data_IF_638719650009
#
_entry.id   IF_638719650009
#
_cell.length_a   1.000
_cell.length_b   1.000
_cell.length_c   1.000
_cell.angle_alpha   90.00
_cell.angle_beta   90.00
_cell.angle_gamma   90.00
#
_symmetry.space_group_name_H-M   'P 1'
#
loop_
_entity.id
_entity.type
_entity.pdbx_description
1 polymer ?
#
# COMPACT_ATOMS: atom_id res chain seq x y z
N UNK A 1 6.21 -1.91 -14.17
CA UNK A 1 4.84 -2.32 -14.20
C UNK A 1 4.29 -1.84 -16.28
N UNK A 2 3.58 -0.36 -15.78
CA UNK A 2 2.91 -0.23 -17.00
C UNK A 2 3.48 -0.38 -17.96
N UNK A 3 4.51 0.00 -18.96
CA UNK A 3 4.94 -0.26 -20.12
C UNK A 3 5.34 -2.15 -20.52
N UNK A 4 5.40 -2.78 -19.55
CA UNK A 4 5.52 -4.49 -19.61
C UNK A 4 3.99 -4.62 -19.72
N UNK A 5 2.89 -4.35 -18.98
CA UNK A 5 1.81 -4.46 -19.28
C UNK A 5 1.39 -3.84 -20.52
N UNK A 6 1.10 -3.17 -21.57
CA UNK A 6 1.12 -2.36 -22.68
C UNK A 6 2.39 -3.00 -23.82
N UNK A 7 3.17 -3.87 -23.57
CA UNK A 7 3.52 -4.20 -24.46
C UNK A 7 3.53 -5.61 -24.36
N UNK A 8 2.72 -6.39 -23.46
CA UNK A 8 2.32 -7.93 -23.23
C UNK A 8 0.67 -7.65 -24.31
N UNK A 9 -0.05 -6.18 -23.96
CA UNK A 9 -1.34 -6.37 -24.87
C UNK A 9 -1.59 -5.92 -26.10
N UNK A 10 -0.29 -5.33 -26.68
CA UNK A 10 -0.01 -4.93 -28.15
C UNK A 10 0.36 -6.02 -28.70
N UNK A 11 1.08 -6.99 -28.04
CA UNK A 11 1.59 -8.45 -28.72
C UNK A 11 0.48 -9.59 -28.46
N UNK A 12 -0.51 -9.50 -27.79
CA UNK A 12 -1.51 -10.35 -27.90
C UNK A 12 -0.56 -11.80 -26.49
N UNK A 13 0.12 -11.41 -25.66
CA UNK A 13 0.36 -12.27 -25.37
C UNK A 13 -0.37 -13.06 -24.20
N UNK A 14 -0.13 -14.45 -24.64
CA UNK A 14 -1.19 -14.82 -22.87
C UNK A 14 -0.55 -15.24 -22.13
N UNK A 15 -0.78 -14.40 -20.88
CA UNK A 15 -0.55 -14.13 -19.68
C UNK A 15 -1.14 -15.68 -18.65
N UNK A 16 0.02 -16.36 -18.34
CA UNK A 16 -0.38 -17.26 -16.85
C UNK A 16 -1.05 -16.18 -15.90
N UNK A 17 -2.03 -16.77 -15.57
CA UNK A 17 -2.81 -15.44 -14.82
C UNK A 17 -2.27 -15.55 -13.16
N UNK A 18 -1.90 -17.02 -12.73
CA UNK A 18 -1.19 -17.55 -11.20
C UNK A 18 0.33 -16.66 -11.16
N UNK A 19 0.91 -17.16 -12.27
CA UNK A 19 2.08 -16.09 -12.27
C UNK A 19 2.43 -14.53 -12.43
N UNK A 20 1.07 -14.02 -12.90
CA UNK A 20 0.66 -12.77 -13.07
C UNK A 20 1.04 -12.19 -11.64
N UNK A 21 -0.79 -13.02 -11.26
CA UNK A 21 -1.09 -12.09 -9.76
C UNK A 21 -0.04 -12.41 -8.87
N UNK A 22 0.89 -13.43 -8.26
CA UNK A 22 2.05 -13.44 -7.86
C UNK A 22 2.97 -12.23 -8.01
N UNK A 23 3.47 -11.81 -9.52
CA UNK A 23 4.16 -11.19 -9.57
C UNK A 23 3.36 -9.41 -9.22
N UNK A 24 2.03 -9.52 -9.12
CA UNK A 24 1.56 -7.92 -9.24
C UNK A 24 1.43 -8.11 -7.25
N UNK A 25 1.13 -8.92 -6.82
CA UNK A 25 0.97 -8.97 -5.67
C UNK A 25 1.93 -8.75 -4.74
N UNK A 26 3.47 -9.15 -4.90
CA UNK A 26 4.70 -8.57 -4.57
C UNK A 26 4.73 -7.21 -4.84
N UNK A 27 4.49 -6.75 -6.34
CA UNK A 27 4.88 -5.25 -6.62
C UNK A 27 4.05 -4.54 -6.03
N UNK A 28 2.65 -4.29 -5.64
CA UNK A 28 1.60 -3.68 -5.28
C UNK A 28 2.48 -2.97 -3.51
N UNK A 29 2.36 -4.34 -2.91
CA UNK A 29 3.39 -5.08 -1.42
C UNK A 29 4.55 -3.96 -1.13
N UNK A 30 5.39 -3.82 -1.88
CA UNK A 30 6.80 -2.85 -2.39
C UNK A 30 6.23 -1.49 -2.17
N UNK A 31 5.46 -1.52 -3.30
CA UNK A 31 4.96 -0.03 -3.42
C UNK A 31 3.85 0.57 -2.43
N UNK A 32 3.42 -0.29 -1.51
CA UNK A 32 2.75 0.11 -0.43
C UNK A 32 3.85 0.55 0.95
N UNK A 33 5.00 -0.67 0.98
CA UNK A 33 6.14 -0.05 1.95
C UNK A 33 6.52 1.36 1.83
N UNK A 34 6.72 1.67 0.38
CA UNK A 34 7.38 2.51 0.51
C UNK A 34 6.44 4.01 0.36
N UNK A 35 5.47 3.87 0.26
CA UNK A 35 4.25 5.05 0.78
C UNK A 35 4.09 5.25 2.03
N UNK A 36 4.22 4.06 2.81
CA UNK A 36 4.45 3.81 4.42
C UNK A 36 5.73 4.80 4.97
N UNK A 37 7.04 4.36 4.68
CA UNK A 37 8.00 4.80 4.48
C UNK A 37 8.11 6.09 4.43
N UNK A 38 7.55 6.88 2.90
CA UNK A 38 7.33 7.85 2.59
C UNK A 38 6.73 8.88 3.50
N UNK A 39 5.10 8.26 3.70
CA UNK A 39 4.70 9.14 5.24
C UNK A 39 5.30 9.25 5.77
N UNK A 40 6.07 8.65 6.85
CA UNK A 40 6.55 8.53 8.01
C UNK A 40 8.09 9.77 7.83
N UNK A 41 8.62 9.95 6.79
CA UNK A 41 9.27 10.88 6.71
C UNK A 41 9.10 12.23 6.47
N UNK A 42 7.82 12.49 6.53
CA UNK A 42 7.16 13.76 5.68
C UNK A 42 6.55 14.46 7.19
N UNK A 43 6.24 13.54 7.70
CA UNK A 43 5.71 14.01 9.06
C UNK A 43 6.04 14.87 10.03
N UNK A 44 5.53 15.35 10.50
CA UNK A 44 6.66 16.47 11.11
C UNK A 44 6.98 15.51 12.33
N UNK A 45 8.52 15.56 13.29
CA UNK A 45 9.05 14.50 13.95
C UNK A 45 7.91 14.96 15.03
N UNK A 46 7.38 15.79 15.74
CA UNK A 46 6.16 16.07 16.77
C UNK A 46 4.94 15.01 16.67
N UNK A 47 5.08 14.25 15.50
CA UNK A 47 3.66 13.37 14.89
C UNK A 47 4.35 12.16 15.76
N UNK A 48 4.63 11.62 16.90
CA UNK A 48 5.47 10.37 17.22
C UNK A 48 4.76 9.27 16.79
N UNK A 49 2.98 9.31 17.32
CA UNK A 49 2.28 8.55 16.83
C UNK A 49 1.63 7.85 14.88
N UNK A 50 1.68 8.92 14.84
CA UNK A 50 1.56 8.49 13.33
C UNK A 50 2.94 8.45 12.52
N UNK A 51 3.72 8.83 12.76
CA UNK A 51 5.36 8.17 12.63
C UNK A 51 5.42 6.75 12.96
N UNK A 52 5.22 6.52 13.71
CA UNK A 52 5.22 5.06 14.32
C UNK A 52 4.26 3.73 13.50
N UNK A 53 2.90 4.55 13.62
CA UNK A 53 1.87 3.90 12.67
C UNK A 53 2.61 3.33 11.28
N UNK A 54 3.28 4.59 10.30
CA UNK A 54 3.39 4.09 9.28
C UNK A 54 4.88 3.90 9.52
N UNK A 55 5.72 3.53 10.11
CA UNK A 55 7.01 2.84 10.07
C UNK A 55 6.59 1.22 10.11
N UNK A 56 5.03 1.05 11.51
CA UNK A 56 5.14 -0.60 11.22
C UNK A 56 4.53 -0.65 10.04
N UNK A 57 3.20 -0.42 9.33
CA UNK A 57 2.93 -0.59 7.96
C UNK A 57 4.17 -0.55 6.73
N UNK A 58 5.39 0.33 6.63
CA UNK A 58 6.49 -0.26 6.51
C UNK A 58 6.88 -1.46 6.56
N UNK A 59 7.19 -1.91 8.00
CA UNK A 59 7.43 -3.67 7.97
C UNK A 59 6.51 -4.48 7.73
N UNK A 60 5.51 -4.07 7.91
CA UNK A 60 3.89 -5.36 7.58
C UNK A 60 4.27 -5.58 6.10
N UNK A 61 4.28 -4.24 5.25
CA UNK A 61 4.51 -4.66 3.81
C UNK A 61 6.08 -5.44 3.52
N UNK A 62 7.05 -5.10 3.71
CA UNK A 62 7.99 -5.77 3.82
C UNK A 62 8.01 -7.10 4.03
N UNK A 63 7.71 -7.57 4.89
CA UNK A 63 7.36 -8.69 5.14
C UNK A 63 6.37 -9.51 4.08
N UNK A 64 5.32 -8.60 4.45
CA UNK A 64 4.33 -9.39 3.03
C UNK A 64 5.07 -9.60 1.60
N UNK A 65 6.21 -8.41 1.12
CA UNK A 65 6.44 -8.37 -0.26
C UNK A 65 7.65 -9.83 -0.29
N UNK A 66 8.00 -10.21 1.01
CA UNK A 66 9.26 -10.77 0.88
C UNK A 66 8.46 -12.40 0.67
N UNK A 67 7.29 -12.52 1.56
CA UNK A 67 5.80 -13.71 1.50
C UNK A 67 5.64 -13.97 -0.22
N UNK A 68 5.46 -12.72 -1.01
CA UNK A 68 5.15 -12.68 -2.13
C UNK A 68 5.65 -13.37 -3.13
N UNK A 69 7.20 -12.68 -2.89
CA UNK A 69 8.39 -13.76 -3.53
C UNK A 69 8.71 -14.85 -3.31
N UNK A 70 8.24 -15.12 -2.33
CA UNK A 70 8.32 -16.98 -2.14
C UNK A 70 7.34 -17.81 -2.84
N UNK A 71 6.24 -17.03 -2.95
CA UNK A 71 5.02 -17.97 -3.64
C UNK A 71 5.36 -18.01 -5.32
N UNK A 72 6.70 -17.66 -5.41
CA UNK A 72 7.24 -18.34 -7.12
C UNK A 72 8.01 -19.97 -6.84
N UNK A 73 7.76 -20.55 -5.89
CA UNK A 73 8.10 -21.78 -5.41
C UNK A 73 7.07 -22.58 -4.51
N UNK A 74 6.11 -21.35 -4.29
CA UNK A 74 4.79 -22.30 -2.97
C UNK A 74 3.40 -21.53 -3.41
N UNK A 75 3.44 -21.96 -4.29
CA UNK A 75 1.77 -21.37 -5.13
C UNK A 75 0.76 -21.95 -4.18
N UNK A 76 0.50 -22.69 -3.75
CA UNK A 76 -0.58 -23.28 -2.53
C UNK A 76 -0.71 -21.88 -1.43
N UNK A 77 0.31 -21.71 -1.08
CA UNK A 77 -0.13 -20.39 -0.05
C UNK A 77 -0.51 -19.11 -0.73
N UNK A 78 -0.66 -18.44 -1.73
CA UNK A 78 -1.07 -17.84 -2.51
C UNK A 78 -2.35 -16.62 -1.81
N UNK A 79 -3.60 -17.83 -1.86
CA UNK A 79 -4.89 -17.39 -1.25
C UNK A 79 -4.90 -16.69 0.33
N UNK A 80 -3.51 -17.12 0.96
CA UNK A 80 -3.16 -16.89 2.41
C UNK A 80 -2.66 -15.18 2.34
N UNK A 81 -1.58 -15.37 1.61
CA UNK A 81 -0.66 -14.30 1.23
C UNK A 81 -1.70 -12.90 0.63
N UNK A 82 -2.22 -13.25 -0.28
CA UNK A 82 -3.42 -12.09 -0.61
C UNK A 82 -4.33 -12.03 0.03
N UNK A 83 -4.69 -13.19 1.24
CA UNK A 83 -5.93 -12.57 2.25
C UNK A 83 -4.91 -11.22 3.66
N UNK A 84 -3.87 -11.89 3.95
CA UNK A 84 -2.88 -10.60 4.40
C UNK A 84 -2.91 -9.37 3.93
N UNK A 85 -2.21 -9.56 2.79
CA UNK A 85 -1.87 -8.48 1.74
C UNK A 85 -3.27 -7.76 1.43
N UNK A 86 -4.58 -7.72 1.56
CA UNK A 86 -5.62 -7.15 1.58
C UNK A 86 -6.05 -6.89 2.74
N UNK A 87 -6.11 -7.38 4.08
CA UNK A 87 -6.63 -6.66 5.23
C UNK A 87 -5.25 -5.60 5.37
N UNK A 88 -4.02 -5.65 5.09
CA UNK A 88 -3.21 -4.60 5.53
C UNK A 88 -3.64 -3.57 4.70
N UNK A 89 -3.46 -4.13 3.47
CA UNK A 89 -3.91 -2.52 2.64
C UNK A 89 -5.33 -1.78 2.85
N UNK A 90 -6.18 -2.62 3.37
CA UNK A 90 -7.31 -1.50 3.74
C UNK A 90 -7.20 -0.94 4.73
N UNK A 91 -6.55 -1.22 5.85
CA UNK A 91 -5.72 -0.62 7.16
C UNK A 91 -4.90 0.67 6.83
N UNK A 92 -4.12 0.36 5.45
CA UNK A 92 -3.15 1.49 5.11
C UNK A 92 -4.00 2.56 4.42
N UNK A 93 -4.75 1.61 3.79
CA UNK A 93 -5.74 2.62 2.78
C UNK A 93 -7.03 3.87 3.87
N UNK A 94 -7.38 3.06 5.01
CA UNK A 94 -7.73 3.93 6.03
C UNK A 94 -6.93 4.92 6.71
N UNK A 95 -5.77 4.31 7.10
CA UNK A 95 -4.83 5.34 7.40
C UNK A 95 -4.35 6.53 7.11
N UNK A 96 -4.09 6.18 5.39
CA UNK A 96 -4.07 7.89 4.00
C UNK A 96 -5.38 8.15 4.38
N UNK A 97 -6.55 7.83 4.07
CA UNK A 97 -7.92 8.91 4.34
C UNK A 97 -7.81 9.85 5.36
N UNK A 98 -7.65 9.21 6.82
CA UNK A 98 -7.31 9.94 7.74
C UNK A 98 -6.48 10.67 8.15
N UNK A 99 -4.95 10.49 7.59
CA UNK A 99 -4.00 11.29 7.48
C UNK A 99 -4.29 12.53 6.22
N UNK A 100 -5.07 12.39 5.36
CA UNK A 100 -5.49 13.43 4.39
C UNK A 100 -6.26 14.40 4.57
N UNK A 101 -7.45 13.87 5.66
CA UNK A 101 -8.67 14.53 6.39
C UNK A 101 -8.09 15.28 7.75
N UNK A 102 -6.82 15.08 8.00
CA UNK A 102 -6.07 15.36 9.55
C UNK A 102 -5.17 17.03 8.87
N UNK A 103 -4.40 16.27 7.61
CA UNK A 103 -3.83 17.64 6.74
C UNK A 103 -4.83 18.69 6.44
N UNK A 104 -5.87 18.36 5.74
CA UNK A 104 -7.12 19.61 5.59
C UNK A 104 -8.04 20.22 6.10
N UNK A 105 -7.54 19.62 7.38
CA UNK A 105 -8.14 19.96 8.55
C UNK A 105 -7.10 20.57 9.55
N UNK A 106 -5.87 20.91 8.66
CA UNK A 106 -5.24 21.62 9.68
C UNK A 106 -4.21 20.86 11.49
N UNK A 107 -5.17 19.45 11.14
CA UNK A 107 -4.35 19.33 12.37
C UNK A 107 -3.63 18.52 12.77
N UNK A 108 -2.62 17.98 11.20
CA UNK A 108 -1.87 17.08 11.12
C UNK A 108 -0.52 18.18 10.67
N UNK A 109 0.78 18.20 11.41
CA UNK A 109 1.73 18.80 10.49
C UNK A 109 2.52 18.11 9.59
N UNK A 110 2.82 18.28 8.11
CA UNK A 110 3.54 17.55 7.30
C UNK A 110 4.05 18.52 6.46
N UNK A 111 5.54 17.82 5.49
CA UNK A 111 5.75 18.91 4.82
C UNK A 111 4.75 18.21 3.28
N UNK A 112 4.61 17.38 3.49
CA UNK A 112 3.34 16.30 2.28
C UNK A 112 2.53 17.22 1.64
N UNK A 113 2.93 17.29 0.66
CA UNK A 113 1.45 18.15 -0.21
C UNK A 113 0.48 17.18 -0.79
N UNK A 114 -0.82 17.54 -0.62
CA UNK A 114 -1.71 16.59 -0.86
C UNK A 114 -1.98 15.89 -1.86
N UNK A 115 -0.91 15.56 -2.84
CA UNK A 115 -1.58 15.36 -4.46
C UNK A 115 -1.30 13.77 -4.02
N UNK A 116 -0.27 13.36 -3.43
CA UNK A 116 -0.09 11.86 -3.39
C UNK A 116 -0.93 10.98 -2.77
N UNK A 117 -1.74 11.42 -1.62
CA UNK A 117 -2.63 10.66 -0.57
C UNK A 117 -3.95 10.65 -1.57
N UNK A 118 -4.29 10.73 -2.39
CA UNK A 118 -5.70 10.46 -2.67
C UNK A 118 -5.83 9.41 -3.91
N UNK A 119 -4.58 8.69 -4.25
CA UNK A 119 -4.76 7.85 -5.58
C UNK A 119 -5.40 6.20 -4.80
N UNK A 120 -6.33 6.27 -3.56
CA UNK A 120 -6.80 4.82 -3.28
C UNK A 120 -7.69 4.86 -2.26
N UNK A 121 -8.79 6.62 -2.07
CA UNK A 121 -9.49 6.76 -1.18
C UNK A 121 -10.86 6.34 -2.21
N UNK A 122 -11.25 4.85 -2.42
CA UNK A 122 -12.67 4.49 -2.46
C UNK A 122 -13.55 5.50 -1.35
N UNK A 123 -14.66 6.02 -1.52
CA UNK A 123 -15.26 6.31 -0.62
C UNK A 123 -16.28 5.67 0.56
N UNK A 124 -16.27 5.51 1.60
CA UNK A 124 -17.07 5.27 2.32
C UNK A 124 -16.77 6.08 3.57
N UNK A 125 -17.54 6.70 4.43
CA UNK A 125 -17.75 7.83 5.51
C UNK A 125 -18.22 7.02 6.61
N UNK A 126 -17.07 7.06 7.54
CA UNK A 126 -17.35 6.49 9.30
C UNK A 126 -16.57 7.53 9.85
N UNK A 127 -17.39 8.51 10.52
CA UNK A 127 -16.87 9.44 11.53
C UNK A 127 -16.62 8.51 13.04
N UNK A 128 -15.18 8.63 13.65
CA UNK A 128 -15.28 8.41 14.42
C UNK A 128 -14.61 10.20 15.29
N UNK A 129 -15.41 10.46 16.65
CA UNK A 129 -15.27 11.27 16.83
C UNK A 129 -13.76 11.18 18.10
N UNK A 130 -13.35 12.45 18.11
CA UNK A 130 -11.84 12.44 19.00
C UNK A 130 -12.47 12.15 20.15
#
# INVERSE_FOLDING_TARGET
MFVSLLTRLKNRLIVDIIRFAVEQEAFWNKIMAEHAKFIRGLLDPTEETLIQIADNFGKDFDVLTDKALALHNQITLLPQVTKESLNETEEIRDFKRQGTEGILACKIRSISCLYWLTMFSGKQIITYDY
#
